data_IF_691908932173
#
_entry.id   IF_691908932173
#
_cell.length_a   1.000
_cell.length_b   1.000
_cell.length_c   1.000
_cell.angle_alpha   90.00
_cell.angle_beta   90.00
_cell.angle_gamma   90.00
#
_symmetry.space_group_name_H-M   'P 1'
#
loop_
_entity.id
_entity.type
_entity.pdbx_description
1 polymer ?
#
# COMPACT_ATOMS: atom_id res chain seq x y z
N UNK A 1 23.90 -12.92 -7.28
CA UNK A 1 22.80 -11.43 -6.16
C UNK A 1 23.35 -11.43 -5.45
N UNK A 2 22.99 -10.03 -4.94
CA UNK A 2 23.62 -9.93 -3.19
C UNK A 2 21.94 -10.26 -2.17
N UNK A 3 22.99 -10.71 -1.36
CA UNK A 3 21.48 -10.80 -0.13
C UNK A 3 20.91 -10.11 -0.03
N UNK A 4 19.64 -10.12 0.36
CA UNK A 4 18.36 -8.91 0.53
C UNK A 4 18.87 -8.88 2.24
N UNK A 5 18.56 -7.95 2.55
CA UNK A 5 18.77 -7.65 3.81
C UNK A 5 16.79 -7.33 4.43
N UNK A 6 17.01 -8.18 5.89
CA UNK A 6 15.77 -8.23 5.68
C UNK A 6 15.54 -7.54 7.40
N UNK A 7 15.05 -6.92 8.19
CA UNK A 7 14.56 -6.12 9.08
C UNK A 7 13.28 -6.66 10.03
N UNK A 8 12.88 -7.25 10.82
CA UNK A 8 12.21 -8.02 11.98
C UNK A 8 12.49 -7.28 13.38
N UNK A 9 11.18 -7.55 14.10
CA UNK A 9 11.36 -7.35 15.53
C UNK A 9 10.15 -8.41 16.08
N UNK A 10 9.95 -8.72 17.10
CA UNK A 10 9.56 -9.44 18.04
C UNK A 10 8.10 -9.01 18.05
N UNK A 11 7.15 -9.65 18.33
CA UNK A 11 5.85 -9.66 19.58
C UNK A 11 5.92 -8.63 20.72
N UNK A 12 6.36 -9.01 21.22
CA UNK A 12 6.90 -7.83 22.57
C UNK A 12 6.65 -6.78 22.68
N UNK A 13 6.20 -6.08 24.06
CA UNK A 13 5.57 -4.99 24.23
C UNK A 13 5.32 -4.20 25.45
N UNK A 14 6.64 -2.98 25.85
CA UNK A 14 6.26 -2.11 27.04
C UNK A 14 5.67 -0.95 26.78
N UNK A 15 5.29 -0.05 27.66
CA UNK A 15 4.90 1.13 27.74
C UNK A 15 5.68 2.15 26.29
N UNK A 16 6.68 2.14 26.57
CA UNK A 16 7.72 2.60 25.75
C UNK A 16 8.13 2.29 24.12
N UNK A 17 8.01 1.10 24.31
CA UNK A 17 8.17 0.11 22.87
C UNK A 17 6.98 -0.58 22.20
N UNK A 18 5.51 0.07 22.29
CA UNK A 18 4.50 -0.47 21.73
C UNK A 18 4.64 -0.83 20.49
N UNK A 19 3.57 -2.19 19.34
CA UNK A 19 4.22 -2.56 18.04
C UNK A 19 4.28 -1.14 17.03
N UNK A 20 3.57 -0.58 17.01
CA UNK A 20 3.48 0.86 16.08
C UNK A 20 5.03 1.99 16.11
N UNK A 21 5.21 1.89 17.47
CA UNK A 21 6.84 2.63 17.45
C UNK A 21 8.02 1.63 17.36
N UNK A 22 7.48 0.13 17.51
CA UNK A 22 9.00 -0.93 16.98
C UNK A 22 8.61 -0.69 15.34
N UNK A 23 7.34 -0.71 14.56
CA UNK A 23 7.21 -0.49 13.15
C UNK A 23 7.90 0.91 12.66
N UNK A 24 7.60 1.60 13.08
CA UNK A 24 8.11 3.18 13.05
C UNK A 24 9.98 3.07 12.96
N UNK A 25 10.32 2.58 14.22
CA UNK A 25 11.94 2.06 13.97
C UNK A 25 12.61 1.34 12.56
N UNK A 26 11.83 0.57 12.25
CA UNK A 26 11.83 -0.46 10.95
C UNK A 26 11.91 -0.09 9.98
N UNK A 27 11.24 1.16 9.93
CA UNK A 27 10.55 1.86 8.28
C UNK A 27 11.80 2.86 8.80
N UNK A 28 12.28 3.41 9.61
CA UNK A 28 13.94 4.00 9.97
C UNK A 28 15.05 3.12 9.22
N UNK A 29 15.09 2.35 9.67
CA UNK A 29 16.22 1.29 9.42
C UNK A 29 15.70 0.67 7.78
N UNK A 30 14.83 0.99 7.13
CA UNK A 30 14.70 -0.39 6.22
C UNK A 30 15.30 0.55 4.48
N UNK A 31 15.76 1.39 5.16
CA UNK A 31 16.32 2.50 3.52
C UNK A 31 15.39 3.55 3.20
N UNK A 32 14.04 3.52 3.89
CA UNK A 32 12.71 4.15 3.12
C UNK A 32 13.12 5.87 2.95
N UNK A 33 14.07 6.10 4.15
CA UNK A 33 14.27 7.34 4.02
C UNK A 33 15.16 7.63 3.00
N UNK A 34 16.18 7.10 1.80
CA UNK A 34 17.23 6.82 0.75
C UNK A 34 16.28 6.88 -0.31
N UNK A 35 14.76 6.71 -0.78
CA UNK A 35 14.09 7.15 -1.46
C UNK A 35 13.99 8.51 -1.88
N UNK A 36 13.84 8.47 -2.71
CA UNK A 36 13.64 10.39 -3.85
C UNK A 36 12.22 10.26 -3.37
N UNK A 37 11.61 10.85 -1.95
CA UNK A 37 10.23 10.84 -1.72
C UNK A 37 9.71 12.38 -1.81
N UNK A 38 10.66 13.54 -2.20
CA UNK A 38 10.31 14.87 -2.06
C UNK A 38 9.13 15.14 -2.86
N UNK A 39 8.30 15.76 -2.49
CA UNK A 39 6.93 16.37 -3.72
C UNK A 39 6.79 15.02 -4.42
N UNK A 40 6.81 13.63 -4.51
CA UNK A 40 6.86 12.83 -5.19
C UNK A 40 5.26 12.12 -4.81
N UNK A 41 4.12 11.36 -5.78
CA UNK A 41 3.44 10.58 -5.56
C UNK A 41 3.47 9.30 -4.76
N UNK A 42 3.04 8.47 -4.02
CA UNK A 42 4.12 7.40 -3.74
C UNK A 42 2.56 6.41 -3.30
N UNK A 43 2.75 5.60 -4.18
CA UNK A 43 1.69 4.60 -4.27
C UNK A 43 2.62 3.15 -2.89
N UNK A 44 1.26 3.32 -2.37
CA UNK A 44 1.52 2.36 -0.79
C UNK A 44 0.50 1.08 -1.41
N UNK A 45 0.37 0.10 -1.62
CA UNK A 45 -0.30 -0.98 -2.58
C UNK A 45 -0.58 -2.22 -1.01
N UNK A 46 -1.65 -1.83 -0.87
CA UNK A 46 -2.14 -3.04 0.52
C UNK A 46 -3.37 -3.47 0.23
N UNK A 47 -3.65 -4.45 0.78
CA UNK A 47 -5.23 -5.19 0.79
C UNK A 47 -5.80 -4.77 1.61
N UNK A 48 -6.84 -3.73 1.23
CA UNK A 48 -8.02 -2.89 2.58
C UNK A 48 -9.14 -4.38 3.11
N UNK A 49 -9.17 -5.54 2.78
CA UNK A 49 -9.72 -6.60 3.52
C UNK A 49 -11.03 -7.11 2.48
N UNK A 50 -12.01 -7.89 2.90
CA UNK A 50 -13.34 -8.11 2.49
C UNK A 50 -14.18 -7.99 3.04
N UNK A 51 -15.18 -8.14 2.67
CA UNK A 51 -16.53 -7.43 4.23
C UNK A 51 -16.51 -8.72 5.01
N UNK A 52 -16.39 -8.58 6.20
CA UNK A 52 -16.47 -9.75 6.86
C UNK A 52 -15.86 -10.29 7.28
N UNK A 53 -14.39 -9.46 6.77
CA UNK A 53 -13.08 -10.50 7.28
C UNK A 53 -12.44 -9.49 7.99
N UNK A 54 -11.11 -10.28 9.10
CA UNK A 54 -10.00 -9.80 10.02
C UNK A 54 -8.62 -9.92 9.40
N UNK A 55 -8.84 -10.48 8.20
CA UNK A 55 -7.42 -11.15 7.63
C UNK A 55 -6.87 -10.21 6.94
N UNK A 56 -7.18 -8.60 6.94
CA UNK A 56 -6.08 -7.11 6.15
C UNK A 56 -5.42 -6.55 7.17
N UNK A 57 -4.49 -6.01 7.41
CA UNK A 57 -3.26 -5.76 8.48
C UNK A 57 -4.38 -4.71 8.80
N UNK A 58 -4.16 -4.39 10.37
CA UNK A 58 -5.11 -3.36 11.14
C UNK A 58 -4.39 -2.14 9.90
N UNK A 59 -5.21 -0.95 9.84
CA UNK A 59 -4.77 -0.01 9.33
C UNK A 59 -3.74 1.13 10.03
N UNK A 60 -3.89 1.12 11.33
CA UNK A 60 -2.85 1.55 12.50
C UNK A 60 -1.59 1.41 11.52
N UNK A 61 -0.91 0.34 11.36
CA UNK A 61 -0.14 0.65 10.28
C UNK A 61 0.33 1.38 9.33
N UNK A 62 -0.71 1.13 8.38
CA UNK A 62 -0.50 1.80 7.57
C UNK A 62 -0.44 2.98 7.37
N UNK A 63 -1.25 4.27 8.48
CA UNK A 63 -0.95 5.45 8.91
C UNK A 63 0.39 5.45 9.23
N UNK A 64 0.93 4.68 10.44
CA UNK A 64 2.24 4.97 10.31
C UNK A 64 3.62 5.34 9.54
N UNK A 65 2.99 4.35 8.30
CA UNK A 65 3.37 4.15 7.12
C UNK A 65 3.97 5.68 6.35
N UNK A 66 2.04 6.11 6.26
CA UNK A 66 1.78 7.03 5.80
C UNK A 66 2.50 8.64 6.08
N UNK A 67 2.55 8.47 7.59
CA UNK A 67 3.11 9.84 8.36
C UNK A 67 4.50 9.83 8.19
N UNK A 68 5.54 8.94 8.07
CA UNK A 68 6.43 8.66 7.82
C UNK A 68 6.95 9.26 6.55
N UNK A 69 6.16 8.59 5.46
CA UNK A 69 6.58 8.90 3.79
C UNK A 69 6.36 10.44 4.04
N UNK A 70 5.07 10.84 4.65
CA UNK A 70 5.21 12.61 4.74
C UNK A 70 5.92 13.55 5.28
N UNK A 71 6.34 13.03 6.55
CA UNK A 71 7.35 13.74 7.21
C UNK A 71 8.79 13.60 6.61
N UNK A 72 9.15 13.12 4.94
CA UNK A 72 9.93 12.44 4.24
C UNK A 72 9.38 13.75 2.70
N UNK A 73 8.49 14.42 3.04
CA UNK A 73 8.34 15.16 1.43
C UNK A 73 7.24 14.85 1.23
N UNK A 74 7.15 13.50 0.91
CA UNK A 74 6.31 12.68 0.22
C UNK A 74 4.65 12.86 0.11
N UNK A 75 3.72 12.32 -0.94
CA UNK A 75 2.52 12.38 -1.25
C UNK A 75 1.71 11.51 -1.10
N UNK A 76 1.65 10.56 -0.45
CA UNK A 76 1.67 8.98 -0.56
C UNK A 76 0.07 8.80 -0.38
N UNK A 77 -0.50 8.10 -0.95
CA UNK A 77 -2.22 7.31 -1.01
C UNK A 77 -1.71 6.00 -0.97
N UNK A 78 -3.37 5.71 -0.42
CA UNK A 78 -3.04 4.02 -0.57
C UNK A 78 -3.77 3.64 -1.42
N UNK A 79 -3.80 2.46 -2.00
CA UNK A 79 -4.18 1.61 -3.04
C UNK A 79 -4.41 0.14 -3.27
N UNK A 80 -5.49 -0.41 -4.32
CA UNK A 80 -5.26 -1.59 -4.35
C UNK A 80 -6.56 -1.81 -5.76
N UNK A 81 -6.00 -3.16 -6.05
CA UNK A 81 -6.66 -3.29 -7.73
C UNK A 81 -8.54 -4.05 -7.52
N UNK A 82 -8.94 -3.87 -8.43
CA UNK A 82 -9.80 -4.75 -8.41
C UNK A 82 -9.91 -6.44 -8.26
N UNK A 83 -10.99 -6.81 -7.94
CA UNK A 83 -10.75 -8.58 -8.12
C UNK A 83 -12.10 -8.62 -9.34
N UNK A 84 -11.27 -10.00 -10.12
CA UNK A 84 -12.10 -10.43 -10.70
C UNK A 84 -13.91 -11.67 -10.04
N UNK A 85 -13.51 -11.74 -9.38
CA UNK A 85 -14.61 -12.54 -8.74
C UNK A 85 -15.64 -11.56 -7.80
N UNK A 86 -16.53 -12.25 -7.83
CA UNK A 86 -17.72 -11.52 -6.88
C UNK A 86 -17.38 -11.15 -5.54
N UNK A 87 -17.75 -10.20 -5.43
CA UNK A 87 -17.35 -9.60 -3.70
C UNK A 87 -17.26 -7.91 -3.76
N UNK A 88 -17.05 -7.55 -2.69
CA UNK A 88 -16.99 -5.94 -2.01
C UNK A 88 -15.55 -5.55 -2.70
N UNK A 89 -15.34 -5.95 -3.84
CA UNK A 89 -14.17 -5.61 -4.57
C UNK A 89 -13.69 -5.38 -6.08
N UNK A 90 -15.04 -5.74 -6.72
CA UNK A 90 -15.45 -6.48 -8.02
C UNK A 90 -15.05 -4.64 -8.98
N UNK A 91 -15.75 -3.94 -7.97
CA UNK A 91 -15.60 -2.77 -8.84
C UNK A 91 -15.01 -1.29 -7.64
N UNK A 92 -14.83 0.11 -7.93
CA UNK A 92 -13.72 0.86 -7.11
C UNK A 92 -14.97 1.25 -6.15
N UNK A 93 -16.04 1.61 -6.20
CA UNK A 93 -17.32 2.10 -5.28
C UNK A 93 -17.11 1.30 -4.82
N UNK A 94 -17.60 -0.19 -4.31
CA UNK A 94 -17.58 -1.19 -3.37
C UNK A 94 -16.50 -1.43 -2.88
N UNK A 95 -15.46 -1.65 -3.41
CA UNK A 95 -13.85 -1.75 -3.04
C UNK A 95 -13.69 -0.54 -1.79
N UNK A 96 -13.53 0.68 -2.35
CA UNK A 96 -13.85 1.97 -1.50
C UNK A 96 -14.50 1.83 -0.15
N UNK A 97 -16.00 1.38 -0.07
CA UNK A 97 -16.74 1.49 0.84
C UNK A 97 -16.08 -0.01 1.63
N UNK A 98 -16.14 -0.99 0.93
CA UNK A 98 -15.11 -2.19 1.86
C UNK A 98 -14.16 -1.74 2.52
N UNK A 99 -13.07 -1.25 2.01
CA UNK A 99 -12.06 -0.26 2.57
C UNK A 99 -12.70 0.43 3.77
N UNK A 100 -13.58 1.45 3.69
CA UNK A 100 -13.73 1.60 4.73
C UNK A 100 -14.16 1.60 6.21
N UNK A 101 -15.13 0.16 5.89
CA UNK A 101 -15.93 -0.54 7.24
C UNK A 101 -14.53 -1.70 7.62
N UNK A 102 -13.10 -1.53 6.80
CA UNK A 102 -11.93 -2.34 7.77
C UNK A 102 -11.27 -1.18 7.81
N UNK A 103 -11.57 0.32 8.21
CA UNK A 103 -10.83 1.24 8.41
C UNK A 103 -9.90 1.79 7.99
N UNK A 104 -9.95 1.44 6.63
CA UNK A 104 -8.62 2.06 5.28
C UNK A 104 -9.69 3.42 5.20
N UNK A 105 -9.93 4.02 5.78
CA UNK A 105 -10.42 5.77 5.37
C UNK A 105 -9.47 6.73 5.80
N UNK A 106 -9.59 7.67 4.71
CA UNK A 106 -8.71 8.80 5.42
C UNK A 106 -8.34 9.78 6.79
N UNK A 107 -9.52 9.43 7.68
CA UNK A 107 -9.88 9.67 8.88
C UNK A 107 -8.58 8.49 9.98
N UNK A 108 -8.68 7.49 9.35
CA UNK A 108 -7.90 6.44 10.02
C UNK A 108 -6.00 6.61 9.57
N UNK A 109 -6.05 6.57 8.43
CA UNK A 109 -5.23 6.53 7.58
C UNK A 109 -4.17 7.73 6.87
N UNK A 110 -4.94 8.91 7.39
CA UNK A 110 -4.40 9.90 7.06
C UNK A 110 -4.38 10.54 5.29
N UNK A 111 -4.57 9.54 4.65
CA UNK A 111 -3.98 9.89 3.07
C UNK A 111 -5.49 9.40 2.39
N UNK A 112 -5.51 9.67 1.32
CA UNK A 112 -6.91 9.00 0.30
C UNK A 112 -6.56 7.50 0.01
N UNK A 113 -7.74 6.82 -0.48
CA UNK A 113 -7.44 5.84 -1.28
C UNK A 113 -7.52 5.90 -2.27
N UNK A 114 -6.79 5.14 -3.60
CA UNK A 114 -7.18 5.43 -5.44
C UNK A 114 -7.59 3.68 -5.64
N UNK A 115 -8.63 3.37 -6.15
CA UNK A 115 -8.36 1.99 -6.93
C UNK A 115 -7.51 2.00 -8.27
N UNK A 116 -6.42 1.39 -7.91
CA UNK A 116 -5.67 2.03 -9.21
C UNK A 116 -5.91 1.56 -10.66
N UNK A 117 -7.30 0.52 -10.83
CA UNK A 117 -7.25 -0.23 -12.17
C UNK A 117 -8.87 0.50 -12.12
N UNK A 118 -9.52 1.69 -11.58
CA UNK A 118 -10.24 2.18 -12.43
C UNK A 118 -11.39 2.13 -11.56
N UNK A 119 -12.46 2.53 -12.34
CA UNK A 119 -14.09 2.25 -11.92
C UNK A 119 -14.28 0.47 -11.61
N UNK A 120 -13.64 0.24 -12.89
CA UNK A 120 -14.68 -1.16 -13.60
C UNK A 120 -13.59 -2.37 -13.38
N UNK A 121 -12.41 -1.91 -13.02
CA UNK A 121 -11.02 -2.90 -13.11
C UNK A 121 -10.01 -2.97 -14.55
N UNK A 122 -10.25 -1.94 -15.34
CA UNK A 122 -10.03 -2.21 -16.59
C UNK A 122 -9.04 -0.90 -17.33
N UNK A 123 -8.56 0.08 -15.88
CA UNK A 123 -7.63 1.23 -16.41
C UNK A 123 -6.53 0.45 -15.75
N UNK A 124 -5.51 0.30 -17.15
CA UNK A 124 -4.57 -0.62 -16.85
C UNK A 124 -3.34 0.06 -17.69
N UNK A 125 -2.49 -0.42 -17.35
CA UNK A 125 -0.87 -0.03 -18.94
C UNK A 125 -0.32 -1.17 -18.64
N UNK A 126 0.36 -1.56 -19.94
CA UNK A 126 1.31 -2.26 -20.40
C UNK A 126 2.71 -2.08 -19.75
N UNK A 127 3.39 -2.70 -19.16
CA UNK A 127 4.88 -2.97 -18.74
C UNK A 127 5.70 -3.58 -18.85
N UNK A 128 6.96 -3.77 -20.05
CA UNK A 128 7.61 -4.20 -20.49
C UNK A 128 7.90 -5.31 -18.74
N UNK A 129 8.26 -6.74 -19.15
CA UNK A 129 8.84 -7.73 -17.91
C UNK A 129 9.77 -7.90 -18.30
N UNK A 130 11.16 -7.63 -17.69
CA UNK A 130 12.21 -7.41 -18.17
C UNK A 130 13.43 -9.30 -18.10
N UNK A 131 13.78 -9.28 -19.33
CA UNK A 131 14.23 -10.54 -18.80
C UNK A 131 12.81 -11.90 -18.57
N UNK A 132 11.79 -11.49 -18.86
CA UNK A 132 10.51 -12.47 -18.67
C UNK A 132 10.54 -13.56 -20.23
N UNK A 133 10.46 -14.76 -19.81
CA UNK A 133 10.28 -15.83 -20.69
C UNK A 133 9.13 -15.91 -21.67
N UNK A 134 8.22 -16.23 -20.66
CA UNK A 134 6.87 -16.00 -21.20
C UNK A 134 5.73 -15.30 -21.41
N UNK A 135 5.98 -13.90 -20.40
CA UNK A 135 5.45 -12.68 -20.63
C UNK A 135 6.33 -11.74 -20.85
N UNK A 136 6.00 -11.16 -21.74
CA UNK A 136 7.25 -9.86 -22.17
C UNK A 136 6.63 -9.11 -21.84
N UNK A 137 5.00 -8.72 -21.52
CA UNK A 137 4.35 -7.53 -20.63
C UNK A 137 3.38 -7.96 -19.69
N UNK A 138 3.47 -7.04 -18.76
CA UNK A 138 2.09 -6.97 -17.68
C UNK A 138 1.31 -6.16 -17.39
N UNK A 139 0.01 -6.38 -17.46
CA UNK A 139 -0.63 -5.46 -17.18
C UNK A 139 -0.63 -4.83 -15.65
N UNK A 140 -0.72 -3.51 -15.28
CA UNK A 140 -0.53 -2.92 -13.89
C UNK A 140 -1.29 -1.86 -13.72
N UNK A 141 -2.23 -1.81 -12.91
CA UNK A 141 -3.56 -0.38 -12.54
C UNK A 141 -2.57 0.82 -12.95
N UNK A 142 -3.18 1.75 -13.34
CA UNK A 142 -2.90 3.04 -13.88
C UNK A 142 -2.32 4.10 -12.93
N UNK A 143 -2.78 3.89 -11.92
CA UNK A 143 -2.78 4.85 -10.69
C UNK A 143 -1.31 4.28 -9.96
N UNK A 144 -0.65 3.46 -9.97
CA UNK A 144 0.03 2.80 -9.75
C UNK A 144 1.46 2.96 -10.22
N UNK A 145 1.28 2.81 -11.58
CA UNK A 145 2.03 3.47 -12.53
C UNK A 145 2.74 4.64 -12.91
N UNK A 146 1.23 5.09 -12.46
CA UNK A 146 1.41 7.14 -12.35
C UNK A 146 1.87 7.73 -11.45
N UNK A 147 2.56 6.93 -10.80
CA UNK A 147 3.41 7.14 -9.36
C UNK A 147 4.37 7.07 -9.22
N UNK A 148 4.97 7.79 -8.96
CA UNK A 148 6.45 8.55 -8.57
C UNK A 148 7.36 7.62 -8.14
N UNK A 149 6.67 6.96 -6.92
CA UNK A 149 7.73 5.95 -6.37
C UNK A 149 6.35 4.89 -5.60
#
# INVERSE_FOLDING_TARGET
>A
MAKSKVYFTDMSVSMERPLLVKFRHLLEKSGLKDLPLKDHFVAIKTHFGEFGNLAALRPNYARVLCDYIKELGGRPFLTDCNTLYVGGRKNALDHLDTANFNGYSVITTGVHNIIADGLKGNDEVEVPVEGGEYIKKAKIGRAIMDADV
#
